data_IF_165876487595
#
_entry.id   IF_165876487595
#
_cell.length_a   1.000
_cell.length_b   1.000
_cell.length_c   1.000
_cell.angle_alpha   90.00
_cell.angle_beta   90.00
_cell.angle_gamma   90.00
#
_symmetry.space_group_name_H-M   'P 1'
#
loop_
_entity.id
_entity.type
_entity.pdbx_description
1 polymer ?
#
# COMPACT_ATOMS: atom_id res chain seq x y z
N UNK A 1 -13.13 4.66 -14.23
CA UNK A 1 -12.41 5.92 -13.38
C UNK A 1 -11.61 4.99 -12.14
N UNK A 2 -10.84 5.28 -11.90
CA UNK A 2 -9.22 4.80 -11.29
C UNK A 2 -9.93 5.44 -9.81
N UNK A 3 -9.66 4.45 -8.69
CA UNK A 3 -10.17 4.41 -7.42
C UNK A 3 -9.18 4.31 -6.35
N UNK A 4 -9.67 4.68 -5.37
CA UNK A 4 -8.07 4.57 -4.11
C UNK A 4 -8.48 4.07 -3.25
N UNK A 5 -7.99 2.79 -2.62
CA UNK A 5 -8.17 1.62 -1.55
C UNK A 5 -7.53 1.78 -0.32
N UNK A 6 -8.13 1.81 0.77
CA UNK A 6 -6.93 1.26 1.63
C UNK A 6 -7.07 0.16 2.58
N UNK A 7 -6.02 -0.35 2.49
CA UNK A 7 -5.74 -1.55 3.53
C UNK A 7 -5.07 -2.04 4.63
N UNK A 8 -5.88 -2.06 5.36
CA UNK A 8 -5.36 -2.33 7.10
C UNK A 8 -6.18 -1.94 8.42
N UNK A 9 -6.04 -2.07 9.53
CA UNK A 9 -6.72 -2.56 10.56
C UNK A 9 -7.55 -1.44 10.44
N UNK A 10 -8.64 -1.76 11.57
CA UNK A 10 -9.67 -1.05 11.54
C UNK A 10 -9.84 0.49 11.63
N UNK A 11 -8.95 0.55 12.76
CA UNK A 11 -8.69 1.66 13.35
C UNK A 11 -7.77 2.82 12.35
N UNK A 12 -7.07 2.04 11.63
CA UNK A 12 -6.12 2.94 10.82
C UNK A 12 -6.75 3.36 9.61
N UNK A 13 -7.89 2.15 8.99
CA UNK A 13 -8.63 2.24 7.87
C UNK A 13 -9.65 3.34 7.51
N UNK A 14 -10.93 3.38 9.59
CA UNK A 14 -11.78 4.20 9.54
C UNK A 14 -11.35 5.40 9.07
N UNK A 15 -10.23 5.97 9.31
CA UNK A 15 -9.85 7.82 9.34
C UNK A 15 -9.77 7.81 7.78
N UNK A 16 -9.84 6.75 6.90
CA UNK A 16 -9.69 7.11 5.74
C UNK A 16 -11.41 7.49 4.95
N UNK A 17 -12.15 6.43 5.39
CA UNK A 17 -13.38 6.20 5.48
C UNK A 17 -13.78 7.89 4.91
N UNK A 18 -13.69 8.46 5.80
CA UNK A 18 -14.63 10.08 5.70
C UNK A 18 -14.02 10.75 4.79
N UNK A 19 -12.40 10.40 3.95
CA UNK A 19 -11.95 11.30 3.22
C UNK A 19 -12.97 10.39 1.33
N UNK A 20 -13.91 9.96 2.01
CA UNK A 20 -14.43 8.99 0.55
C UNK A 20 -13.69 7.92 0.47
N UNK A 21 -12.76 7.19 0.63
CA UNK A 21 -11.91 6.06 -0.23
C UNK A 21 -12.47 5.01 0.49
N UNK A 22 -12.36 3.86 -0.80
CA UNK A 22 -12.60 2.39 -0.61
C UNK A 22 -11.79 1.74 0.59
N UNK A 23 -12.48 1.41 1.77
CA UNK A 23 -11.74 0.96 3.03
C UNK A 23 -11.66 -0.79 3.34
N UNK A 24 -10.77 -1.02 3.36
CA UNK A 24 -10.46 -2.33 3.56
C UNK A 24 -9.81 -3.24 5.15
N UNK A 25 -11.01 -3.11 5.90
CA UNK A 25 -10.29 -3.33 7.17
C UNK A 25 -10.02 -4.96 7.49
N UNK A 26 -8.59 -5.38 8.05
CA UNK A 26 -8.43 -6.75 7.94
C UNK A 26 -8.11 -6.75 9.25
N UNK A 27 -7.79 -8.03 9.76
CA UNK A 27 -7.60 -8.15 11.03
C UNK A 27 -5.85 -9.10 10.93
N UNK A 28 -5.20 -9.72 10.00
CA UNK A 28 -4.61 -11.01 9.85
C UNK A 28 -3.99 -10.60 8.34
N UNK A 29 -2.55 -10.74 8.21
CA UNK A 29 -2.09 -10.84 6.93
C UNK A 29 -2.53 -11.51 6.01
N UNK A 30 -3.00 -12.51 6.12
CA UNK A 30 -3.64 -13.54 4.98
C UNK A 30 -4.81 -12.83 4.81
N UNK A 31 -5.56 -11.84 5.29
CA UNK A 31 -7.07 -11.52 4.46
C UNK A 31 -6.14 -10.22 4.07
N UNK A 32 -5.28 -9.66 4.72
CA UNK A 32 -4.69 -8.59 3.90
C UNK A 32 -3.98 -9.17 2.19
N UNK A 33 -3.52 -9.79 2.63
CA UNK A 33 -3.11 -11.02 0.97
C UNK A 33 -4.00 -10.70 0.29
N UNK A 34 -5.13 -11.33 0.79
CA UNK A 34 -6.16 -12.19 -0.09
C UNK A 34 -6.82 -10.56 -0.74
N UNK A 35 -7.27 -9.80 0.15
CA UNK A 35 -7.74 -8.13 -0.72
C UNK A 35 -7.08 -7.63 -1.73
N UNK A 36 -5.70 -8.04 -0.80
CA UNK A 36 -4.72 -6.85 -1.95
C UNK A 36 -4.87 -7.40 -3.57
N UNK A 37 -4.61 -8.87 -3.63
CA UNK A 37 -5.01 -9.62 -4.63
C UNK A 37 -6.69 -9.72 -5.66
N UNK A 38 -7.58 -9.54 -4.48
CA UNK A 38 -8.48 -9.35 -4.97
C UNK A 38 -8.86 -7.76 -5.93
N UNK A 39 -7.92 -7.20 -5.17
CA UNK A 39 -8.39 -5.79 -6.04
C UNK A 39 -7.52 -5.35 -7.28
N UNK A 40 -6.24 -6.31 -7.44
CA UNK A 40 -5.55 -6.14 -8.44
C UNK A 40 -5.89 -7.10 -9.39
N UNK A 41 -6.87 -7.78 -9.37
CA UNK A 41 -7.49 -9.18 -10.38
C UNK A 41 -8.79 -8.58 -11.10
N UNK A 42 -9.65 -7.33 -10.00
CA UNK A 42 -10.62 -7.24 -11.15
C UNK A 42 -10.45 -6.53 -12.26
N UNK A 43 -11.11 -6.22 -13.25
CA UNK A 43 -10.77 -5.41 -14.18
C UNK A 43 -12.16 -4.10 -14.38
N UNK A 44 -13.16 -4.51 -13.63
CA UNK A 44 -14.17 -3.66 -13.64
C UNK A 44 -13.43 -2.46 -12.47
N UNK A 45 -13.17 -2.84 -11.68
CA UNK A 45 -12.59 -1.93 -10.46
C UNK A 45 -11.23 -1.86 -10.39
N UNK A 46 -11.04 -0.90 -10.85
CA UNK A 46 -9.23 -0.46 -11.17
C UNK A 46 -8.32 0.78 -10.08
N UNK A 47 -7.65 0.13 -9.60
CA UNK A 47 -7.14 1.44 -8.60
C UNK A 47 -6.17 1.59 -8.55
N UNK A 48 -6.04 3.08 -9.19
CA UNK A 48 -4.50 3.53 -9.41
C UNK A 48 -3.79 3.46 -8.25
N UNK A 49 -4.00 3.75 -6.77
CA UNK A 49 -3.33 4.12 -5.63
C UNK A 49 -3.98 2.35 -4.28
N UNK A 50 -2.87 1.85 -4.25
CA UNK A 50 -3.73 0.92 -2.77
C UNK A 50 -2.19 1.32 -1.65
N UNK A 51 -3.10 2.04 -0.69
CA UNK A 51 -2.50 2.48 0.50
C UNK A 51 -2.97 1.15 1.38
N UNK A 52 -1.63 0.30 2.06
CA UNK A 52 -1.36 -0.57 2.82
C UNK A 52 -0.66 0.08 4.36
N UNK A 53 -1.27 -0.58 5.32
CA UNK A 53 -0.56 -0.48 6.44
C UNK A 53 0.88 -1.17 6.46
N UNK A 54 1.74 -0.53 6.99
CA UNK A 54 3.17 -0.92 6.67
C UNK A 54 3.34 -2.20 7.94
N UNK A 55 2.40 -2.37 8.99
CA UNK A 55 2.56 -3.50 9.67
C UNK A 55 2.32 -4.89 9.15
N UNK A 56 1.50 -4.73 8.18
CA UNK A 56 0.69 -5.71 7.55
C UNK A 56 2.10 -6.21 6.15
N UNK A 57 2.74 -5.01 5.64
CA UNK A 57 3.53 -4.53 4.51
C UNK A 57 4.60 -6.68 5.09
N UNK A 58 5.16 -6.17 5.72
CA UNK A 58 6.25 -6.79 6.23
C UNK A 58 6.12 -8.61 5.78
N UNK A 59 5.30 -9.02 5.70
CA UNK A 59 4.63 -9.88 5.49
C UNK A 59 4.12 -10.31 4.26
N UNK A 60 3.65 -9.19 3.67
CA UNK A 60 3.69 -9.05 2.43
C UNK A 60 4.44 -8.70 1.16
N UNK A 61 5.78 -9.03 1.59
CA UNK A 61 6.79 -8.17 0.47
C UNK A 61 6.66 -9.25 -0.86
N UNK A 62 6.57 -10.25 -0.37
CA UNK A 62 6.61 -11.01 -2.14
C UNK A 62 5.36 -10.69 -2.99
N UNK A 63 4.29 -10.34 -1.97
CA UNK A 63 3.21 -9.69 -2.96
C UNK A 63 3.22 -8.33 -3.55
N UNK A 64 4.10 -7.69 -2.61
CA UNK A 64 4.12 -5.96 -3.26
C UNK A 64 4.43 -5.93 -4.35
N UNK A 65 6.03 -6.66 -4.71
CA UNK A 65 7.00 -6.68 -5.44
C UNK A 65 6.45 -7.35 -6.91
N UNK A 66 5.28 -8.30 -6.43
CA UNK A 66 4.84 -8.05 -8.29
C UNK A 66 3.94 -7.14 -8.97
N UNK A 67 3.47 -6.15 -7.92
CA UNK A 67 3.43 -4.81 -8.73
C UNK A 67 4.64 -3.81 -8.42
N UNK A 68 5.88 -3.92 -8.34
CA UNK A 68 6.67 -2.81 -8.27
C UNK A 68 6.95 -2.05 -9.83
N UNK A 69 6.84 -3.23 -10.70
CA UNK A 69 7.16 -2.26 -12.21
C UNK A 69 6.20 -1.79 -12.63
N UNK A 70 4.64 -2.64 -12.05
CA UNK A 70 3.68 -2.04 -13.27
C UNK A 70 3.32 -0.83 -12.57
N UNK A 71 2.72 0.27 -13.87
CA UNK A 71 2.21 1.74 -13.49
C UNK A 71 1.33 1.21 -12.68
N UNK A 72 0.48 0.95 -12.13
CA UNK A 72 -0.85 0.49 -11.82
C UNK A 72 -1.55 -1.03 -11.08
N UNK A 73 -1.50 -0.81 -9.82
CA UNK A 73 -2.07 0.12 -8.48
C UNK A 73 -0.14 0.07 -8.15
N UNK A 74 -0.27 1.74 -7.59
CA UNK A 74 0.67 2.19 -7.02
C UNK A 74 0.76 2.18 -5.41
N UNK A 75 1.38 1.04 -4.75
CA UNK A 75 1.30 0.41 -3.77
C UNK A 75 1.87 1.30 -2.39
N UNK A 76 1.04 1.92 -1.45
CA UNK A 76 2.31 2.49 -1.02
C UNK A 76 1.83 2.54 0.82
N UNK A 77 3.11 2.47 1.61
CA UNK A 77 3.17 2.20 2.96
C UNK A 77 2.46 3.66 3.10
N UNK A 78 1.70 3.40 4.68
CA UNK A 78 1.23 4.13 5.56
C UNK A 78 1.52 3.29 7.23
N UNK A 79 1.59 4.51 8.01
CA UNK A 79 2.11 4.27 9.48
C UNK A 79 0.17 3.74 9.86
N UNK A 80 0.56 2.34 11.10
CA UNK A 80 -0.22 2.09 11.48
C UNK A 80 -0.97 2.98 12.87
N UNK A 81 -1.41 2.54 13.64
CA UNK A 81 -2.14 2.64 14.46
C UNK A 81 -0.78 2.98 15.82
N UNK A 82 0.02 2.52 16.18
CA UNK A 82 1.07 2.37 16.78
C UNK A 82 1.96 3.17 16.35
N UNK A 83 1.83 4.25 15.41
CA UNK A 83 2.87 5.08 14.44
C UNK A 83 3.41 4.04 13.50
N UNK A 84 4.59 5.10 12.93
CA UNK A 84 5.76 4.18 11.77
C UNK A 84 6.77 3.70 12.24
N UNK A 85 6.51 2.27 11.56
CA UNK A 85 8.05 1.63 11.73
C UNK A 85 8.95 1.69 10.83
N UNK A 86 8.86 3.00 10.44
CA UNK A 86 10.16 3.54 9.21
C UNK A 86 9.79 2.87 7.99
N UNK A 87 9.34 1.85 7.59
CA UNK A 87 9.10 1.04 6.54
C UNK A 87 8.70 2.20 5.46
N UNK A 88 7.87 3.04 5.41
CA UNK A 88 7.33 4.00 4.39
C UNK A 88 8.49 5.01 4.17
N UNK A 89 9.45 5.45 5.29
CA UNK A 89 10.60 6.28 5.09
C UNK A 89 11.68 5.37 4.40
N UNK A 90 11.85 4.66 4.95
CA UNK A 90 12.99 3.45 3.87
C UNK A 90 12.78 3.51 2.78
N UNK A 91 11.61 3.07 2.33
CA UNK A 91 11.14 2.93 1.16
C UNK A 91 11.22 4.31 -0.20
N UNK A 92 10.97 5.61 0.64
CA UNK A 92 11.22 6.47 0.06
C UNK A 92 11.80 6.94 0.18
N UNK A 93 13.30 6.89 1.32
CA UNK A 93 14.30 6.94 1.05
C UNK A 93 15.43 6.35 0.03
N UNK A 94 15.10 5.22 -0.04
CA UNK A 94 15.69 4.11 -1.50
C UNK A 94 15.23 4.61 -2.31
N UNK A 95 14.08 5.03 -2.67
CA UNK A 95 13.23 5.89 -3.83
C UNK A 95 14.03 7.14 -4.14
N UNK A 96 14.38 7.69 -3.64
CA UNK A 96 15.59 9.22 -3.38
C UNK A 96 16.41 8.95 -4.16
N UNK A 97 17.24 7.99 -3.32
CA UNK A 97 18.80 7.83 -3.57
C UNK A 97 18.53 7.15 -4.93
N UNK A 98 18.13 6.54 -5.62
CA UNK A 98 18.20 5.65 -6.45
C UNK A 98 17.88 6.90 -7.83
N UNK A 99 16.98 7.69 -7.19
CA UNK A 99 17.03 8.92 -8.65
C UNK A 99 17.99 10.24 -8.45
N UNK A 100 18.70 10.50 -7.39
CA UNK A 100 19.66 11.36 -6.99
C UNK A 100 20.65 11.00 -7.50
N UNK A 101 20.98 9.36 -7.01
CA UNK A 101 22.47 8.54 -7.08
C UNK A 101 22.70 8.67 -8.89
N UNK A 102 21.59 8.39 -9.31
CA UNK A 102 21.86 8.57 -10.98
C UNK A 102 22.60 10.16 -11.55
N UNK A 103 22.45 10.71 -10.93
CA UNK A 103 22.43 12.69 -11.11
C UNK A 103 23.76 12.98 -10.64
N UNK A 104 24.06 12.12 -9.75
CA UNK A 104 25.15 12.99 -8.82
C UNK A 104 26.04 12.61 -9.52
N UNK A 105 26.53 10.75 -9.98
CA UNK A 105 27.46 10.37 -10.42
C UNK A 105 27.66 10.37 -11.95
#
# INVERSE_FOLDING_TARGET
MLKIAVIGGRETVMGFKALGLDVFPVETDAQAKETLRNLTRSVEDTYAIIYLEETLAVNLENEINKYKDKPTPAIILIPGREGSLGLAQAALRASVERAVGSDIL
#
